data_IF_797276226587
#
_entry.id   IF_797276226587
#
_cell.length_a   1.000
_cell.length_b   1.000
_cell.length_c   1.000
_cell.angle_alpha   90.00
_cell.angle_beta   90.00
_cell.angle_gamma   90.00
#
_symmetry.space_group_name_H-M   'P 1'
#
loop_
_entity.id
_entity.type
_entity.pdbx_description
1 polymer ?
#
# COMPACT_ATOMS: atom_id res chain seq x y z
N UNK A 1 23.54 1.90 35.38
CA UNK A 1 23.58 0.50 35.10
C UNK A 1 23.15 0.31 33.70
N UNK A 2 24.24 -0.16 32.56
CA UNK A 2 24.45 -0.24 31.49
C UNK A 2 23.25 -1.94 31.36
N UNK A 3 22.31 -1.81 30.83
CA UNK A 3 22.33 -3.88 30.57
C UNK A 3 22.29 -4.09 29.64
N UNK A 4 23.36 -5.01 30.58
CA UNK A 4 24.46 -6.15 29.72
C UNK A 4 23.50 -6.54 28.40
N UNK A 5 23.89 -6.13 26.87
CA UNK A 5 23.05 -6.96 25.51
C UNK A 5 23.16 -8.85 25.99
N UNK A 6 21.96 -8.80 25.86
CA UNK A 6 21.90 -10.41 25.54
C UNK A 6 22.43 -11.03 24.41
N UNK A 7 23.78 -11.69 25.14
CA UNK A 7 24.44 -12.31 23.53
C UNK A 7 23.40 -13.22 22.42
N UNK A 8 22.83 -13.55 23.05
CA UNK A 8 21.87 -14.78 21.96
C UNK A 8 21.26 -13.87 21.19
N UNK A 9 20.88 -12.57 21.52
CA UNK A 9 19.77 -11.98 20.98
C UNK A 9 20.70 -10.86 19.49
N UNK A 10 21.49 -10.81 19.73
CA UNK A 10 22.99 -10.10 19.24
C UNK A 10 23.37 -10.87 18.30
N UNK A 11 23.98 -12.23 18.40
CA UNK A 11 24.39 -13.36 17.68
C UNK A 11 22.97 -13.28 16.50
N UNK A 12 21.70 -13.36 17.02
CA UNK A 12 20.54 -13.65 15.81
C UNK A 12 20.19 -12.45 15.27
N UNK A 13 20.45 -11.28 15.37
CA UNK A 13 20.44 -9.81 14.63
C UNK A 13 21.37 -9.83 13.57
N UNK A 14 22.95 -10.03 14.02
CA UNK A 14 23.97 -10.60 13.65
C UNK A 14 23.77 -11.27 12.26
N UNK A 15 23.34 -12.54 12.64
CA UNK A 15 23.53 -13.84 11.56
C UNK A 15 22.14 -12.80 10.55
N UNK A 16 20.70 -12.80 10.82
CA UNK A 16 20.01 -12.39 10.14
C UNK A 16 19.75 -11.22 9.14
N UNK A 17 20.90 -10.39 9.83
CA UNK A 17 20.77 -8.36 9.20
C UNK A 17 22.26 -9.03 8.04
N UNK A 18 23.04 -10.18 8.23
CA UNK A 18 24.30 -10.76 7.53
C UNK A 18 23.76 -11.48 6.19
N UNK A 19 22.33 -11.74 6.03
CA UNK A 19 21.87 -13.01 5.31
C UNK A 19 21.19 -12.50 4.38
N UNK A 20 20.25 -11.09 4.66
CA UNK A 20 18.51 -11.02 4.89
C UNK A 20 18.74 -9.04 4.97
N UNK A 21 18.04 -8.80 3.69
CA UNK A 21 17.75 -7.28 4.04
C UNK A 21 15.97 -7.02 4.60
N UNK A 22 16.13 -6.63 5.57
CA UNK A 22 14.37 -6.04 6.58
C UNK A 22 13.83 -5.10 5.62
N UNK A 23 12.71 -4.88 5.94
CA UNK A 23 11.98 -3.77 5.77
C UNK A 23 10.14 -3.58 6.55
N UNK A 24 9.54 -2.69 7.28
CA UNK A 24 8.14 -3.02 7.52
C UNK A 24 7.83 -2.41 6.58
N UNK A 25 7.10 -3.15 5.80
CA UNK A 25 5.82 -2.15 5.34
C UNK A 25 4.43 -1.64 6.23
N UNK A 26 4.58 -0.42 5.68
CA UNK A 26 3.66 0.35 6.97
C UNK A 26 1.97 0.02 6.35
N UNK A 27 1.85 0.00 5.37
CA UNK A 27 0.38 -0.66 4.43
C UNK A 27 0.13 -1.74 5.11
N UNK A 28 0.71 -2.72 4.96
CA UNK A 28 0.50 -3.82 5.22
C UNK A 28 0.34 -4.48 6.57
N UNK A 29 1.05 -3.61 6.71
CA UNK A 29 1.51 -3.77 8.58
C UNK A 29 2.51 -5.26 9.04
N UNK A 30 3.17 -5.62 7.77
CA UNK A 30 3.96 -7.08 7.63
C UNK A 30 5.69 -6.43 7.84
N UNK A 31 6.28 -7.13 7.53
CA UNK A 31 7.48 -7.17 7.59
C UNK A 31 8.13 -8.08 6.10
N UNK A 32 8.93 -7.38 5.60
CA UNK A 32 9.34 -8.41 4.01
C UNK A 32 10.90 -8.16 4.34
N UNK A 33 10.99 -9.34 3.77
CA UNK A 33 12.49 -9.46 3.59
C UNK A 33 13.27 -9.87 2.20
N UNK A 34 14.52 -9.91 1.86
CA UNK A 34 15.31 -10.50 0.66
C UNK A 34 16.28 -11.24 0.70
N UNK A 35 16.96 -12.07 0.82
CA UNK A 35 18.14 -12.71 0.23
C UNK A 35 19.68 -11.37 0.12
N UNK A 36 20.35 -11.19 0.93
CA UNK A 36 21.51 -9.98 0.17
C UNK A 36 21.94 -10.12 -1.34
N UNK A 37 21.46 -11.50 -1.63
CA UNK A 37 22.16 -11.32 -3.31
C UNK A 37 20.72 -11.05 -4.44
N UNK A 38 19.61 -10.84 -3.74
CA UNK A 38 18.64 -10.43 -4.55
C UNK A 38 17.91 -8.95 -4.40
N UNK A 39 17.12 -8.69 -5.46
CA UNK A 39 16.44 -7.23 -5.35
C UNK A 39 14.81 -7.12 -4.92
N UNK A 40 14.48 -7.99 -4.40
CA UNK A 40 12.58 -8.74 -4.65
C UNK A 40 13.02 -8.65 -3.37
N UNK A 41 11.87 -8.11 -2.85
CA UNK A 41 11.37 -8.22 -0.98
C UNK A 41 10.41 -8.96 -1.33
N UNK A 42 9.87 -9.68 -0.60
CA UNK A 42 8.81 -10.58 -0.01
C UNK A 42 8.44 -10.75 1.48
N UNK A 43 7.19 -10.21 1.55
CA UNK A 43 6.58 -10.77 2.70
C UNK A 43 6.55 -11.57 3.32
N UNK A 44 7.03 -11.58 4.57
CA UNK A 44 7.49 -12.35 5.55
C UNK A 44 5.97 -13.08 5.95
N UNK A 45 5.98 -14.45 5.40
CA UNK A 45 4.45 -15.57 5.78
C UNK A 45 5.62 -16.38 6.84
N UNK A 46 4.34 -17.18 7.44
CA UNK A 46 4.48 -17.85 8.62
C UNK A 46 5.44 -19.03 8.04
N UNK A 47 5.64 -19.41 6.54
CA UNK A 47 6.78 -20.40 5.96
C UNK A 47 7.98 -19.77 5.93
N UNK A 48 8.32 -18.46 5.71
CA UNK A 48 9.55 -17.73 6.09
C UNK A 48 9.49 -17.67 7.10
N UNK A 49 9.24 -16.98 8.07
CA UNK A 49 9.51 -17.04 9.57
C UNK A 49 9.96 -18.26 10.42
N UNK A 50 9.44 -19.38 9.70
CA UNK A 50 9.77 -20.92 10.43
C UNK A 50 11.42 -21.00 9.48
N UNK A 51 11.44 -20.70 7.91
CA UNK A 51 12.84 -20.49 7.25
C UNK A 51 13.62 -20.08 8.20
N UNK A 52 13.71 -18.59 8.46
CA UNK A 52 15.01 -17.45 9.23
C UNK A 52 15.17 -18.47 10.47
N UNK A 53 14.14 -18.93 11.16
CA UNK A 53 14.50 -19.60 12.50
C UNK A 53 15.47 -20.84 12.32
N UNK A 54 14.45 -22.02 11.58
CA UNK A 54 15.65 -22.92 10.84
C UNK A 54 16.84 -22.61 10.98
N UNK A 55 17.48 -21.47 9.45
CA UNK A 55 18.36 -21.43 9.14
C UNK A 55 19.12 -21.10 10.38
N UNK A 56 18.83 -19.91 11.66
CA UNK A 56 19.49 -19.22 12.56
C UNK A 56 20.13 -20.53 13.01
N UNK A 57 18.72 -21.66 13.62
CA UNK A 57 19.33 -22.77 14.04
C UNK A 57 20.17 -23.82 13.94
N UNK A 58 20.50 -23.82 12.36
CA UNK A 58 21.40 -24.91 11.57
C UNK A 58 22.93 -24.61 11.82
N UNK A 59 22.99 -22.91 11.49
CA UNK A 59 24.29 -22.14 12.16
C UNK A 59 24.39 -22.30 13.63
N UNK A 60 24.03 -23.03 14.52
CA UNK A 60 23.89 -23.03 15.89
C UNK A 60 23.26 -22.17 16.91
N UNK A 61 23.03 -20.84 16.25
CA UNK A 61 22.26 -19.78 17.20
C UNK A 61 21.24 -20.68 17.83
N UNK A 62 21.44 -20.60 19.01
CA UNK A 62 20.38 -20.64 20.14
C UNK A 62 19.02 -19.60 20.38
N UNK A 63 17.86 -20.03 19.33
CA UNK A 63 17.20 -19.23 19.36
C UNK A 63 15.87 -19.73 19.19
N UNK A 64 14.32 -18.75 19.51
CA UNK A 64 12.71 -19.28 18.83
C UNK A 64 11.91 -18.69 18.25
N UNK A 65 11.35 -19.37 17.29
CA UNK A 65 10.25 -18.41 16.61
C UNK A 65 10.05 -17.15 17.03
N UNK A 66 9.83 -17.55 18.71
CA UNK A 66 9.22 -16.11 19.25
C UNK A 66 10.51 -14.92 18.60
N UNK A 67 11.71 -15.34 19.42
CA UNK A 67 13.05 -14.32 19.28
C UNK A 67 12.89 -13.91 17.80
N UNK A 68 13.11 -14.56 17.02
CA UNK A 68 12.60 -14.12 15.05
C UNK A 68 11.75 -12.95 15.05
N UNK A 69 10.79 -13.27 15.48
CA UNK A 69 8.90 -12.39 15.51
C UNK A 69 9.45 -10.86 16.14
N UNK A 70 10.26 -11.43 17.06
CA UNK A 70 10.30 -10.42 18.32
C UNK A 70 11.24 -9.06 17.35
N UNK A 71 12.14 -9.78 16.60
CA UNK A 71 13.42 -8.82 16.11
C UNK A 71 12.32 -8.34 14.71
N UNK A 72 11.65 -8.71 14.43
CA UNK A 72 11.07 -8.72 12.91
C UNK A 72 9.99 -7.43 13.18
N UNK A 73 9.38 -7.28 14.23
CA UNK A 73 8.32 -6.38 14.64
C UNK A 73 8.70 -5.58 15.60
N UNK A 74 9.97 -5.26 15.67
CA UNK A 74 10.53 -4.28 16.63
C UNK A 74 10.79 -3.54 15.70
N UNK A 75 11.27 -2.00 15.88
CA UNK A 75 11.96 -0.42 15.37
C UNK A 75 13.49 -0.95 15.03
N UNK A 76 14.08 -2.12 15.58
CA UNK A 76 15.18 -2.62 14.94
C UNK A 76 15.03 -2.70 13.36
N UNK A 77 13.98 -2.62 12.92
CA UNK A 77 13.82 -2.85 10.94
C UNK A 77 13.16 -1.22 10.92
N UNK A 78 14.08 -0.83 9.56
CA UNK A 78 13.53 0.09 9.24
C UNK A 78 12.10 -0.01 8.26
N UNK A 79 10.93 1.47 8.90
CA UNK A 79 9.83 1.41 8.31
C UNK A 79 10.19 1.75 6.50
N UNK A 80 8.99 1.06 5.66
CA UNK A 80 9.02 0.80 4.75
C UNK A 80 7.44 1.85 3.87
N UNK A 81 7.35 2.59 3.55
CA UNK A 81 5.94 3.53 2.89
C UNK A 81 6.17 2.95 1.46
N UNK A 82 6.08 2.39 0.65
CA UNK A 82 5.72 1.84 -0.82
C UNK A 82 5.92 3.29 -1.40
N UNK A 83 4.56 3.78 -1.18
CA UNK A 83 4.42 5.36 -2.13
C UNK A 83 5.19 6.69 -2.18
N UNK A 84 5.87 6.73 -0.78
CA UNK A 84 6.40 7.93 -0.32
C UNK A 84 7.97 7.54 -0.50
N UNK A 85 8.46 6.37 -0.36
CA UNK A 85 9.95 5.23 -0.92
C UNK A 85 9.89 5.72 -2.43
N UNK A 86 8.77 5.02 -3.72
CA UNK A 86 8.90 5.49 -4.82
C UNK A 86 8.89 6.42 -5.08
N UNK A 87 8.41 7.57 -4.53
CA UNK A 87 7.97 8.65 -4.89
C UNK A 87 9.20 9.73 -4.92
N UNK A 88 10.03 9.54 -3.56
CA UNK A 88 11.32 9.70 -3.38
C UNK A 88 12.24 9.66 -4.61
N UNK A 89 12.05 8.09 -5.03
CA UNK A 89 13.11 8.01 -6.24
C UNK A 89 13.03 8.35 -7.34
N UNK A 90 12.06 9.50 -7.30
CA UNK A 90 12.35 9.80 -8.90
C UNK A 90 12.62 10.95 -9.40
N UNK A 91 12.95 11.33 -10.58
CA UNK A 91 13.90 12.61 -10.97
C UNK A 91 13.46 13.61 -11.00
N UNK A 92 13.83 14.91 -10.84
CA UNK A 92 13.09 15.87 -10.61
C UNK A 92 12.56 16.36 -12.17
N UNK A 93 11.59 17.50 -11.91
CA UNK A 93 10.50 17.40 -12.77
C UNK A 93 10.95 18.14 -14.04
N UNK A 94 10.78 17.80 -15.16
CA UNK A 94 11.66 17.87 -16.45
C UNK A 94 10.33 19.20 -17.21
N UNK A 95 9.51 19.47 -16.76
CA UNK A 95 8.19 20.44 -17.03
C UNK A 95 7.29 20.03 -17.94
N UNK A 96 7.81 18.33 -18.20
CA UNK A 96 6.21 18.05 -19.18
C UNK A 96 5.02 17.35 -18.30
N UNK A 97 4.05 18.00 -18.76
CA UNK A 97 2.46 17.94 -18.46
C UNK A 97 2.07 16.22 -18.97
N UNK A 98 2.72 15.21 -18.07
CA UNK A 98 2.41 14.03 -18.58
C UNK A 98 0.94 13.43 -17.87
N UNK A 99 0.93 13.79 -17.35
CA UNK A 99 -0.59 13.79 -16.47
C UNK A 99 -2.41 14.18 -17.58
N UNK A 100 -1.52 15.00 -18.08
CA UNK A 100 -2.22 15.83 -19.23
C UNK A 100 -2.24 14.85 -20.77
N UNK A 101 -1.04 14.84 -20.66
CA UNK A 101 -0.54 14.15 -22.11
C UNK A 101 -1.74 12.39 -21.67
N UNK A 102 -1.55 11.67 -20.83
CA UNK A 102 -2.33 10.39 -20.32
C UNK A 102 -3.62 10.73 -20.39
N UNK A 103 -4.33 11.79 -19.66
CA UNK A 103 -5.67 11.92 -19.81
C UNK A 103 -6.14 12.41 -21.10
N UNK A 104 -5.37 12.72 -21.97
CA UNK A 104 -5.85 13.16 -23.66
C UNK A 104 -6.14 12.00 -24.57
N UNK A 105 -5.08 10.93 -24.03
CA UNK A 105 -5.11 9.03 -24.47
C UNK A 105 -6.40 8.94 -24.25
N UNK A 106 -7.80 9.42 -23.60
CA UNK A 106 -8.93 8.91 -23.38
C UNK A 106 -9.65 10.23 -24.32
N UNK A 107 -9.58 11.11 -23.68
CA UNK A 107 -10.27 12.16 -23.95
C UNK A 107 -9.80 13.37 -24.55
N UNK A 108 -9.89 14.78 -25.40
CA UNK A 108 -9.54 15.52 -25.71
C UNK A 108 -10.10 16.35 -24.97
N UNK A 109 -11.52 16.86 -24.38
CA UNK A 109 -12.57 17.53 -23.67
C UNK A 109 -11.56 18.13 -22.72
N UNK A 110 -12.07 19.53 -22.18
CA UNK A 110 -11.30 20.32 -21.16
C UNK A 110 -11.53 20.03 -20.48
N UNK A 111 -12.99 19.41 -19.95
CA UNK A 111 -13.88 19.26 -18.80
C UNK A 111 -12.46 18.02 -18.01
N UNK A 112 -12.61 16.94 -18.53
CA UNK A 112 -12.38 15.79 -18.84
C UNK A 112 -10.78 16.03 -17.97
N UNK A 113 -9.64 16.71 -18.82
CA UNK A 113 -8.50 17.02 -18.60
C UNK A 113 -8.72 17.89 -17.33
N UNK A 114 -8.99 18.48 -17.25
CA UNK A 114 -8.78 19.17 -15.59
C UNK A 114 -9.11 18.49 -14.80
N UNK A 115 -10.35 17.21 -14.45
CA UNK A 115 -10.84 16.81 -13.64
C UNK A 115 -9.92 15.77 -13.58
N UNK A 116 -9.88 14.63 -14.38
CA UNK A 116 -8.32 14.09 -14.83
C UNK A 116 -6.99 14.52 -13.88
N UNK A 117 -6.59 15.67 -14.03
CA UNK A 117 -5.46 16.35 -13.50
C UNK A 117 -5.88 16.47 -12.09
N UNK A 118 -6.65 16.92 -11.67
CA UNK A 118 -7.07 17.27 -10.34
C UNK A 118 -7.09 15.97 -9.51
N UNK A 119 -8.04 15.16 -10.19
CA UNK A 119 -7.83 13.46 -9.48
C UNK A 119 -6.65 12.99 -9.01
N UNK A 120 -5.50 13.16 -10.15
CA UNK A 120 -4.20 12.68 -10.00
C UNK A 120 -3.42 13.16 -8.98
N UNK A 121 -3.24 14.69 -9.29
CA UNK A 121 -2.76 15.53 -7.94
C UNK A 121 -3.14 14.96 -6.48
N UNK A 122 -4.56 14.89 -6.99
CA UNK A 122 -5.23 14.82 -5.17
C UNK A 122 -4.79 13.38 -4.68
N UNK A 123 -5.04 12.44 -5.74
CA UNK A 123 -4.29 10.82 -5.31
C UNK A 123 -2.97 10.83 -4.79
N UNK A 124 -2.11 11.00 -5.69
CA UNK A 124 -0.40 11.35 -5.01
C UNK A 124 -0.77 12.36 -3.83
N UNK A 125 -1.35 13.34 -3.17
CA UNK A 125 -1.37 13.95 -2.12
C UNK A 125 -1.80 13.01 -1.12
N UNK A 126 -2.70 12.28 -1.38
CA UNK A 126 -3.06 11.20 -0.29
C UNK A 126 -2.46 10.11 0.51
N UNK A 127 -1.66 9.68 -1.02
CA UNK A 127 -0.38 9.02 -0.94
C UNK A 127 0.74 9.46 0.38
N UNK A 128 0.88 10.50 -0.65
CA UNK A 128 2.06 11.24 1.11
C UNK A 128 1.67 11.51 2.19
N UNK A 129 0.33 11.58 2.37
CA UNK A 129 -0.17 11.78 3.78
C UNK A 129 -0.54 13.50 3.77
N UNK A 130 -0.80 14.23 2.97
CA UNK A 130 -0.33 15.71 3.13
C UNK A 130 -1.91 15.91 3.46
N UNK A 131 -1.88 16.96 4.28
CA UNK A 131 -3.41 17.57 5.71
C UNK A 131 -3.85 17.89 4.05
N UNK A 132 -4.84 17.26 3.34
CA UNK A 132 -6.26 18.05 2.35
C UNK A 132 -7.02 18.54 3.29
N UNK A 133 -7.69 20.15 3.34
CA UNK A 133 -8.78 20.83 3.88
C UNK A 133 -9.87 19.99 3.53
N UNK A 134 -9.91 19.02 2.03
CA UNK A 134 -11.25 18.00 1.95
C UNK A 134 -10.57 16.86 1.10
N UNK A 135 -11.03 15.93 1.48
CA UNK A 135 -10.93 14.69 0.88
C UNK A 135 -10.66 14.90 -0.41
N UNK A 136 -10.05 14.10 -1.38
CA UNK A 136 -10.44 13.97 -2.92
C UNK A 136 -11.89 12.89 -3.05
N UNK A 137 -12.61 13.88 -3.27
CA UNK A 137 -14.15 13.43 -3.39
C UNK A 137 -14.53 13.30 -5.06
N UNK A 138 -13.46 13.50 -5.94
CA UNK A 138 -13.18 13.04 -7.28
C UNK A 138 -12.68 11.91 -7.79
N UNK A 139 -13.74 10.84 -8.29
CA UNK A 139 -13.49 9.91 -9.07
C UNK A 139 -13.89 10.00 -10.91
N UNK A 140 -12.61 9.67 -11.31
CA UNK A 140 -12.89 9.59 -12.65
C UNK A 140 -13.54 7.92 -13.61
N UNK A 141 -15.00 8.60 -13.92
CA UNK A 141 -16.02 6.96 -14.40
C UNK A 141 -15.63 7.17 -15.80
N UNK A 142 -15.02 6.21 -16.41
CA UNK A 142 -14.86 5.72 -18.08
C UNK A 142 -15.94 5.32 -18.57
N UNK A 143 -16.88 5.62 -19.63
CA UNK A 143 -17.69 4.76 -20.11
C UNK A 143 -17.41 4.79 -21.58
N UNK A 144 -18.50 3.79 -22.23
CA UNK A 144 -17.73 3.06 -23.55
C UNK A 144 -19.27 2.65 -23.80
N UNK A 145 -19.96 2.64 -24.81
CA UNK A 145 -20.94 1.80 -25.36
C UNK A 145 -20.96 0.52 -25.55
N UNK A 146 -19.12 0.19 -26.41
CA UNK A 146 -18.93 -0.59 -26.51
C UNK A 146 -17.84 -1.64 -26.07
N UNK A 147 -17.68 -2.83 -25.74
CA UNK A 147 -16.95 -3.78 -24.63
C UNK A 147 -15.81 -3.97 -25.52
N UNK A 148 -14.66 -4.01 -24.32
CA UNK A 148 -13.35 -4.59 -25.11
C UNK A 148 -12.74 -3.33 -25.15
N UNK A 149 -13.07 -2.34 -25.18
CA UNK A 149 -12.22 -0.70 -24.67
C UNK A 149 -10.99 -0.53 -24.20
N UNK A 150 -10.73 -1.73 -23.30
CA UNK A 150 -9.21 -1.49 -22.52
C UNK A 150 -9.80 -0.69 -21.28
N UNK A 151 -10.97 -0.11 -20.88
CA UNK A 151 -11.18 0.50 -19.82
C UNK A 151 -10.56 0.13 -18.29
N UNK A 152 -10.84 -1.00 -17.88
CA UNK A 152 -9.71 -1.95 -16.96
C UNK A 152 -8.47 -1.90 -16.85
N UNK A 153 -7.75 -1.82 -18.07
CA UNK A 153 -6.02 -2.23 -18.48
C UNK A 153 -5.44 -0.97 -18.02
N UNK A 154 -6.63 0.45 -18.47
CA UNK A 154 -6.15 1.90 -18.70
C UNK A 154 -6.10 2.05 -16.91
N UNK A 155 -7.41 1.37 -16.17
CA UNK A 155 -7.03 1.89 -15.23
C UNK A 155 -5.96 1.24 -13.81
N UNK A 156 -5.36 -0.24 -14.49
CA UNK A 156 -4.52 -1.01 -13.88
C UNK A 156 -2.91 -0.59 -13.71
N UNK A 157 -2.49 0.20 -15.29
CA UNK A 157 -1.56 0.56 -15.60
C UNK A 157 -1.49 2.41 -15.17
N UNK A 158 -2.14 3.08 -15.02
CA UNK A 158 -2.53 4.28 -13.82
C UNK A 158 -1.38 4.19 -12.57
N UNK A 159 -1.07 3.18 -11.75
CA UNK A 159 -0.13 2.89 -10.91
C UNK A 159 1.82 2.10 -11.94
N UNK A 160 2.82 2.91 -11.33
CA UNK A 160 3.93 2.29 -11.49
C UNK A 160 3.81 0.75 -11.32
N UNK A 161 4.78 -0.04 -12.07
CA UNK A 161 4.64 -1.46 -12.00
C UNK A 161 5.45 -1.82 -10.49
N UNK A 162 6.42 -1.25 -9.72
CA UNK A 162 6.37 -1.19 -8.82
C UNK A 162 5.37 -0.84 -7.34
N UNK A 163 4.22 -0.08 -7.93
CA UNK A 163 3.26 -0.48 -7.02
C UNK A 163 2.01 -0.93 -7.37
N UNK A 164 2.22 -1.84 -8.30
CA UNK A 164 0.91 -2.35 -8.84
C UNK A 164 0.13 -3.71 -7.91
N UNK A 165 0.99 -3.72 -6.64
CA UNK A 165 0.95 -4.98 -5.69
C UNK A 165 -0.34 -3.81 -5.21
N UNK A 166 -0.62 -2.73 -5.05
CA UNK A 166 -1.52 -1.82 -4.42
C UNK A 166 -2.90 -1.38 -5.18
N UNK A 167 -2.71 -1.82 -6.48
CA UNK A 167 -4.29 -2.12 -7.02
C UNK A 167 -5.08 -2.84 -6.87
N UNK A 168 -6.16 -2.33 -7.15
CA UNK A 168 -7.42 -3.92 -7.20
C UNK A 168 -8.69 -3.32 -7.78
N UNK A 169 -9.05 -4.31 -8.26
CA UNK A 169 -10.50 -4.02 -9.08
C UNK A 169 -11.58 -5.14 -8.55
N UNK A 170 -10.98 -5.74 -7.07
CA UNK A 170 -12.13 -6.59 -6.27
C UNK A 170 -12.04 -5.94 -5.04
N UNK A 171 -12.83 -4.54 -5.49
CA UNK A 171 -13.85 -3.97 -4.62
C UNK A 171 -15.47 -4.11 -4.24
N UNK A 172 -15.65 -4.98 -3.12
CA UNK A 172 -17.33 -5.12 -2.99
C UNK A 172 -17.62 -4.17 -2.17
N UNK A 173 -18.52 -3.33 -2.23
CA UNK A 173 -19.26 -2.60 -0.69
C UNK A 173 -20.28 -3.74 -0.23
N UNK A 174 -20.16 -4.01 0.68
CA UNK A 174 -20.33 -5.18 1.72
C UNK A 174 -20.47 -4.63 3.25
N UNK A 175 -19.59 -4.56 3.26
CA UNK A 175 -19.38 -3.81 5.08
C UNK A 175 -18.53 -2.26 4.97
N UNK A 176 -18.97 -1.35 6.16
CA UNK A 176 -18.30 -0.25 5.96
C UNK A 176 -16.74 -0.74 6.65
N UNK A 177 -16.66 -1.16 7.32
CA UNK A 177 -14.71 -1.99 8.03
C UNK A 177 -14.05 -2.83 6.83
N UNK A 178 -14.71 -3.54 5.71
CA UNK A 178 -13.89 -4.25 4.99
C UNK A 178 -13.90 -3.22 3.87
N UNK A 179 -14.56 -2.44 3.68
CA UNK A 179 -14.03 -1.27 2.88
C UNK A 179 -13.16 -0.23 3.19
N UNK A 180 -12.86 0.34 4.39
CA UNK A 180 -12.21 1.22 5.25
C UNK A 180 -10.45 0.44 5.02
N UNK A 181 -10.45 -0.71 5.70
CA UNK A 181 -9.30 -1.59 5.41
C UNK A 181 -8.99 -1.92 4.13
N UNK A 182 -9.34 -1.89 3.11
CA UNK A 182 -9.14 -1.94 1.87
C UNK A 182 -8.62 -0.37 0.82
N UNK A 183 -9.73 0.37 1.52
CA UNK A 183 -9.16 2.09 1.07
C UNK A 183 -7.57 2.47 1.54
N UNK A 184 -7.68 2.07 2.68
CA UNK A 184 -6.06 2.28 3.95
C UNK A 184 -4.78 1.47 3.22
N UNK A 185 -5.47 0.16 2.51
CA UNK A 185 -4.35 -0.56 1.92
C UNK A 185 -3.90 -0.54 0.92
N UNK A 186 -4.50 -0.37 -0.53
CA UNK A 186 -4.74 0.02 -1.71
C UNK A 186 -4.36 1.36 -1.95
N UNK A 187 -3.58 1.98 -2.73
CA UNK A 187 -3.22 3.35 -3.86
C UNK A 187 -4.51 3.79 -4.82
N UNK A 188 -4.73 2.29 -5.34
CA UNK A 188 -5.99 2.71 -6.73
C UNK A 188 -6.94 1.95 -6.65
N UNK A 189 -8.42 1.75 -6.48
CA UNK A 189 -9.16 0.67 -6.68
C UNK A 189 -10.19 1.14 -7.90
N UNK A 190 -10.36 -0.12 -8.43
CA UNK A 190 -10.97 0.22 -9.96
C UNK A 190 -12.00 0.01 -9.65
N UNK A 191 -13.67 0.36 -9.46
CA UNK A 191 -14.62 0.01 -9.60
C UNK A 191 -15.46 -0.16 -10.77
N UNK A 192 -15.46 -2.00 -11.06
CA UNK A 192 -15.82 -1.99 -12.55
C UNK A 192 -17.51 -2.16 -12.39
N UNK A 193 -18.35 -2.27 -13.26
CA UNK A 193 -19.68 -2.63 -13.17
C UNK A 193 -20.25 -1.84 -12.35
N UNK A 194 -20.02 -0.17 -12.28
CA UNK A 194 -20.32 0.65 -11.84
C UNK A 194 -22.21 0.96 -11.88
N UNK A 195 -22.46 0.06 -13.00
CA UNK A 195 -24.17 0.28 -13.12
C UNK A 195 -24.85 -1.12 -12.41
N UNK A 196 -23.96 -1.39 -11.96
CA UNK A 196 -25.08 -2.81 -11.09
C UNK A 196 -24.99 -1.81 -9.37
N UNK A 197 -24.68 -0.80 -9.02
CA UNK A 197 -24.79 -0.36 -8.26
C UNK A 197 -25.91 0.19 -7.44
N UNK A 198 -26.38 -0.38 -6.39
CA UNK A 198 -27.96 -0.21 -5.89
C UNK A 198 -27.66 1.69 -5.16
N UNK A 199 -28.43 2.34 -4.74
CA UNK A 199 -28.70 3.27 -4.06
C UNK A 199 -28.05 3.42 -2.90
N UNK A 200 -27.56 2.22 -1.99
CA UNK A 200 -27.13 2.07 -1.04
C UNK A 200 -25.92 2.16 -0.81
N UNK A 201 -25.67 1.33 -1.85
CA UNK A 201 -24.03 0.81 -2.19
C UNK A 201 -23.75 2.44 -2.62
N UNK A 202 -24.00 3.35 -3.27
CA UNK A 202 -23.23 4.79 -3.49
C UNK A 202 -23.89 5.34 -2.49
N UNK A 203 -24.48 5.45 -1.79
CA UNK A 203 -24.61 6.15 -0.47
C UNK A 203 -23.73 5.89 0.67
N UNK A 204 -23.22 4.52 0.64
CA UNK A 204 -21.67 4.16 1.18
C UNK A 204 -20.92 4.73 0.65
N UNK A 205 -20.34 4.35 -1.05
CA UNK A 205 -19.36 5.59 -1.27
C UNK A 205 -18.97 6.38 -0.95
N UNK A 206 -20.26 7.30 -1.20
CA UNK A 206 -20.40 8.87 -1.25
C UNK A 206 -19.67 9.06 0.18
N UNK A 207 -20.16 7.93 1.61
CA UNK A 207 -19.42 8.35 3.10
C UNK A 207 -18.12 8.48 2.65
N UNK A 208 -17.79 7.12 2.30
CA UNK A 208 -16.48 6.53 2.30
C UNK A 208 -15.51 7.44 1.33
N UNK A 209 -15.63 8.01 0.60
CA UNK A 209 -15.10 9.07 -0.40
C UNK A 209 -15.16 10.61 0.14
N UNK A 210 -16.01 11.15 1.44
CA UNK A 210 -16.12 12.00 2.50
C UNK A 210 -14.92 11.73 3.44
N UNK A 211 -14.47 10.46 3.76
CA UNK A 211 -14.02 10.82 5.02
C UNK A 211 -12.21 11.00 4.84
N UNK A 212 -11.61 12.00 5.54
CA UNK A 212 -10.51 11.88 5.57
C UNK A 212 -10.00 11.36 6.73
N UNK A 213 -10.14 10.49 7.43
CA UNK A 213 -9.41 9.53 8.12
C UNK A 213 -10.33 8.10 8.14
N UNK A 214 -9.65 6.82 7.82
CA UNK A 214 -10.12 5.69 7.67
C UNK A 214 -10.12 5.05 9.42
N UNK A 215 -10.83 4.43 10.02
CA UNK A 215 -10.63 3.54 11.57
C UNK A 215 -10.93 2.19 11.34
N UNK A 216 -10.28 1.56 11.17
CA UNK A 216 -10.77 0.14 11.43
C UNK A 216 -9.94 -1.28 11.77
N UNK A 217 -10.71 -1.84 12.68
CA UNK A 217 -9.93 -3.30 13.79
C UNK A 217 -9.72 -3.95 13.16
N UNK A 218 -8.32 -3.96 12.97
CA UNK A 218 -7.52 -5.43 12.58
C UNK A 218 -8.13 -6.74 13.74
N UNK A 219 -8.54 -7.37 12.76
CA UNK A 219 -8.88 -8.65 13.61
C UNK A 219 -7.71 -9.33 14.36
N UNK A 220 -8.18 -10.22 15.30
CA UNK A 220 -7.00 -10.38 16.57
C UNK A 220 -5.65 -9.42 17.41
N UNK A 221 -6.15 -8.11 16.74
CA UNK A 221 -4.83 -6.92 17.52
C UNK A 221 -5.92 -6.49 18.58
N UNK A 222 -5.72 -6.22 20.02
CA UNK A 222 -5.85 -5.80 21.08
C UNK A 222 -6.39 -4.07 20.58
N UNK A 223 -5.66 -3.46 19.65
CA UNK A 223 -5.40 -2.38 19.30
C UNK A 223 -6.38 -1.58 18.09
N UNK A 224 -7.14 -0.69 18.31
CA UNK A 224 -7.54 0.31 17.23
C UNK A 224 -6.80 0.68 16.28
N UNK A 225 -6.82 0.41 14.88
CA UNK A 225 -5.92 0.89 13.98
C UNK A 225 -5.31 2.22 13.89
N UNK A 226 -4.18 2.61 13.91
CA UNK A 226 -3.68 4.36 13.79
C UNK A 226 -4.86 4.91 13.13
N UNK A 227 -5.24 5.92 13.08
CA UNK A 227 -5.88 6.75 11.61
C UNK A 227 -5.09 6.78 10.87
N UNK A 228 -5.28 6.06 9.77
CA UNK A 228 -4.21 5.96 8.04
C UNK A 228 -5.11 7.10 6.99
N UNK A 229 -4.23 8.21 6.66
CA UNK A 229 -4.88 8.63 5.35
C UNK A 229 -5.46 7.74 4.76
N UNK A 230 -6.18 7.89 3.84
CA UNK A 230 -7.29 7.24 2.82
C UNK A 230 -6.65 7.52 1.60
N UNK A 231 -6.38 6.08 1.23
CA UNK A 231 -5.66 6.33 -0.21
C UNK A 231 -7.05 5.95 -1.03
N UNK A 232 -6.74 6.34 -2.46
CA UNK A 232 -8.14 6.43 -3.65
C UNK A 232 -7.54 6.88 -4.89
#
# INVERSE_FOLDING_TARGET
MSMGANPKLEELQNFLSENFDFRYNVLTDMPECKPKNTNTYRMIDKRMMNSLTYKAMMEGIECKDADVKRFLFSDQIATHHPFKDYLATLPEWDGTDRVTMLGARISGNAMWLNGFHRWMLGMVAQWLGYPARCANALAPILISAEQGMCKSTFCSILLPEALRAYYTDKFAITSTSGCEQKISTFGLINMDEFDQYTERMLTLLKNLMQMKKVNYRKCFKAYYGIPRSRYQ
#
